data_IF_433982730023
#
_entry.id   IF_433982730023
#
_cell.length_a   1.000
_cell.length_b   1.000
_cell.length_c   1.000
_cell.angle_alpha   90.00
_cell.angle_beta   90.00
_cell.angle_gamma   90.00
#
_symmetry.space_group_name_H-M   'P 1'
#
loop_
_entity.id
_entity.type
_entity.pdbx_description
1 polymer ?
#
# COMPACT_ATOMS: atom_id res chain seq x y z
N UNK A 1 -43.07 -0.57 14.03
CA UNK A 1 -41.94 -0.13 12.91
C UNK A 1 -40.66 0.32 13.53
N UNK A 2 -40.03 -1.07 14.15
CA UNK A 2 -38.56 -0.31 14.98
C UNK A 2 -37.90 -0.04 13.69
N UNK A 3 -37.51 1.05 14.02
CA UNK A 3 -36.15 1.81 13.42
C UNK A 3 -34.83 0.33 13.53
N UNK A 4 -34.89 0.11 12.49
CA UNK A 4 -33.55 -0.83 11.86
C UNK A 4 -32.26 0.02 12.70
N UNK A 5 -31.98 -0.40 13.60
CA UNK A 5 -30.63 0.56 14.20
C UNK A 5 -29.45 0.04 13.51
N UNK A 6 -29.04 1.44 12.39
CA UNK A 6 -28.28 1.66 11.50
C UNK A 6 -27.25 2.17 12.26
N UNK A 7 -26.44 1.08 12.48
CA UNK A 7 -24.62 1.41 13.15
C UNK A 7 -24.44 2.58 12.12
N UNK A 8 -23.61 3.87 12.78
CA UNK A 8 -23.21 4.80 12.37
C UNK A 8 -21.87 4.05 11.58
N UNK A 9 -21.26 4.43 10.81
CA UNK A 9 -19.87 3.87 9.79
C UNK A 9 -18.98 5.01 10.52
N UNK A 10 -19.16 5.88 11.24
CA UNK A 10 -18.27 6.82 11.90
C UNK A 10 -18.85 7.62 13.06
N UNK A 11 -18.16 7.71 13.99
CA UNK A 11 -19.16 8.13 15.41
C UNK A 11 -17.57 9.32 16.08
N UNK A 12 -18.07 9.98 16.31
CA UNK A 12 -17.39 11.37 17.17
C UNK A 12 -17.34 10.74 18.22
N UNK A 13 -16.04 10.59 18.94
CA UNK A 13 -16.14 9.97 20.66
C UNK A 13 -15.98 11.13 21.43
N UNK A 14 -15.00 12.50 20.92
CA UNK A 14 -14.47 13.30 21.62
C UNK A 14 -14.74 14.49 21.04
N UNK A 15 -14.67 15.89 21.05
CA UNK A 15 -14.66 16.85 20.31
C UNK A 15 -15.68 17.40 20.03
N UNK A 16 -16.03 18.82 19.51
CA UNK A 16 -17.29 19.12 18.83
C UNK A 16 -16.86 19.77 17.66
N UNK A 17 -16.74 18.93 16.19
CA UNK A 17 -15.57 19.69 14.90
C UNK A 17 -17.31 20.59 14.35
N UNK A 18 -16.46 21.49 13.52
CA UNK A 18 -17.48 22.55 13.30
C UNK A 18 -17.84 21.72 11.34
N UNK A 19 -18.57 22.36 10.77
CA UNK A 19 -19.41 21.95 9.93
C UNK A 19 -18.22 21.36 8.96
N UNK A 20 -16.91 22.44 8.73
CA UNK A 20 -15.71 22.30 7.45
C UNK A 20 -15.25 21.48 7.83
N UNK A 21 -14.74 21.14 9.30
CA UNK A 21 -13.92 19.73 9.34
C UNK A 21 -14.48 18.51 9.43
N UNK A 22 -15.65 17.80 10.05
CA UNK A 22 -16.99 17.31 9.50
C UNK A 22 -16.38 16.84 8.04
N UNK A 23 -16.89 17.69 7.04
CA UNK A 23 -17.03 17.46 6.03
C UNK A 23 -15.56 16.99 4.91
N UNK A 24 -14.91 17.86 5.55
CA UNK A 24 -13.27 17.34 5.25
C UNK A 24 -12.96 16.04 6.13
N UNK A 25 -12.88 15.41 7.29
CA UNK A 25 -13.24 14.26 7.61
C UNK A 25 -13.82 13.20 6.43
N UNK A 26 -15.15 13.49 6.24
CA UNK A 26 -16.14 12.69 5.19
C UNK A 26 -15.75 12.60 4.01
N UNK A 27 -14.91 13.73 3.48
CA UNK A 27 -14.68 13.70 2.21
C UNK A 27 -13.14 12.77 2.15
N UNK A 28 -12.26 12.44 2.89
CA UNK A 28 -10.96 11.41 3.42
C UNK A 28 -11.83 10.52 2.95
N UNK A 29 -12.44 10.22 4.08
CA UNK A 29 -13.09 9.10 4.44
C UNK A 29 -13.56 8.38 2.67
N UNK A 30 -14.27 9.28 2.02
CA UNK A 30 -14.82 8.74 0.71
C UNK A 30 -14.19 8.39 -0.08
N UNK A 31 -12.97 9.33 -0.27
CA UNK A 31 -11.70 9.20 -1.59
C UNK A 31 -11.28 7.89 -0.69
N UNK A 32 -10.92 7.74 0.57
CA UNK A 32 -10.06 6.53 0.83
C UNK A 32 -11.11 4.94 1.08
N UNK A 33 -12.42 5.41 0.67
CA UNK A 33 -13.22 4.35 0.02
C UNK A 33 -13.29 3.71 -1.17
N UNK A 34 -12.97 5.17 -2.01
CA UNK A 34 -13.56 4.88 -3.59
C UNK A 34 -11.84 5.04 -4.32
N UNK A 35 -10.65 4.63 -3.92
CA UNK A 35 -9.48 4.21 -4.21
C UNK A 35 -9.54 2.99 -4.75
N UNK A 36 -9.15 3.14 -6.16
CA UNK A 36 -9.16 2.09 -6.83
C UNK A 36 -7.61 1.51 -6.66
N UNK A 37 -7.75 0.26 -6.76
CA UNK A 37 -6.07 -0.63 -6.31
C UNK A 37 -5.49 -0.41 -7.22
N UNK A 38 -4.18 0.17 -7.13
CA UNK A 38 -3.22 0.14 -8.42
C UNK A 38 -2.87 -1.61 -8.85
N UNK A 39 -3.03 -1.42 -10.24
CA UNK A 39 -2.80 -2.38 -10.56
C UNK A 39 -1.01 -2.97 -9.90
N UNK A 40 -1.04 -4.51 -9.36
CA UNK A 40 0.25 -4.89 -8.30
C UNK A 40 0.90 -4.62 -9.62
N UNK A 41 2.04 -4.01 -9.18
CA UNK A 41 3.18 -4.31 -9.88
C UNK A 41 3.64 -5.38 -10.18
N UNK A 42 4.36 -5.68 -11.10
CA UNK A 42 4.67 -7.25 -11.40
C UNK A 42 5.65 -7.64 -9.50
N UNK A 43 5.37 -8.55 -9.61
CA UNK A 43 6.26 -9.35 -8.23
C UNK A 43 7.51 -9.55 -8.65
N UNK A 44 8.73 -8.81 -8.45
CA UNK A 44 9.92 -8.82 -8.27
C UNK A 44 10.45 -10.03 -8.21
N UNK A 45 10.81 -10.91 -9.31
CA UNK A 45 12.10 -12.61 -8.75
C UNK A 45 12.81 -12.21 -8.05
N UNK A 46 12.82 -12.98 -7.15
CA UNK A 46 13.67 -12.76 -6.01
C UNK A 46 15.06 -13.32 -6.76
N UNK A 47 15.63 -12.88 -5.91
CA UNK A 47 17.32 -12.54 -6.44
C UNK A 47 17.91 -13.66 -6.11
N UNK A 48 17.59 -14.06 -5.43
CA UNK A 48 18.00 -16.01 -4.96
C UNK A 48 17.14 -17.11 -5.62
N UNK A 49 16.02 -17.06 -6.68
CA UNK A 49 15.71 -17.52 -7.50
C UNK A 49 16.57 -17.41 -8.69
N UNK A 50 17.91 -16.65 -9.06
CA UNK A 50 18.24 -16.14 -10.36
C UNK A 50 19.20 -17.27 -10.76
N UNK A 51 19.22 -18.36 -11.64
CA UNK A 51 19.64 -19.00 -11.97
C UNK A 51 21.07 -18.33 -12.56
N UNK A 52 21.01 -17.28 -12.97
CA UNK A 52 22.68 -16.57 -13.08
C UNK A 52 23.41 -16.53 -12.30
N UNK A 53 22.98 -17.01 -10.76
CA UNK A 53 23.53 -17.31 -9.77
C UNK A 53 24.09 -18.47 -9.51
N UNK A 54 23.87 -19.40 -10.66
CA UNK A 54 24.34 -21.05 -10.67
C UNK A 54 25.19 -21.12 -11.46
N UNK A 55 25.73 -19.81 -12.24
CA UNK A 55 27.12 -20.04 -13.58
C UNK A 55 27.66 -18.64 -13.06
N UNK A 56 29.00 -18.40 -13.19
CA UNK A 56 29.74 -17.22 -13.37
C UNK A 56 29.28 -15.91 -14.08
N UNK A 57 28.69 -15.61 -14.04
CA UNK A 57 28.12 -14.24 -14.83
C UNK A 57 28.75 -13.52 -14.37
N UNK A 58 29.42 -12.49 -15.53
CA UNK A 58 29.30 -10.76 -15.20
C UNK A 58 28.89 -9.53 -14.96
N UNK A 59 29.17 -9.03 -14.06
CA UNK A 59 28.25 -7.91 -13.30
C UNK A 59 27.93 -7.01 -13.96
N UNK A 60 26.44 -6.91 -13.84
CA UNK A 60 26.34 -5.30 -14.80
C UNK A 60 25.67 -3.96 -13.85
N UNK A 61 25.97 -3.15 -14.20
CA UNK A 61 25.84 -1.99 -13.28
C UNK A 61 24.46 -1.45 -13.96
N UNK A 62 23.36 -1.23 -12.22
CA UNK A 62 22.15 -1.24 -12.39
C UNK A 62 21.65 -0.69 -11.09
N UNK A 63 20.20 -0.10 -11.43
CA UNK A 63 19.26 0.24 -9.83
C UNK A 63 19.49 -1.01 -8.91
N UNK A 64 19.63 -1.02 -8.05
CA UNK A 64 20.10 -2.04 -7.00
C UNK A 64 20.98 -2.67 -6.94
N UNK A 65 21.67 -2.62 -7.73
CA UNK A 65 22.62 -3.43 -8.04
C UNK A 65 24.38 -3.95 -7.41
N UNK A 66 24.54 -2.51 -6.51
CA UNK A 66 25.19 -2.39 -5.45
C UNK A 66 24.85 -3.57 -4.20
N UNK A 67 23.45 -3.06 -3.65
CA UNK A 67 23.06 -4.17 -2.64
C UNK A 67 22.70 -5.41 -3.38
N UNK A 68 22.45 -6.33 -4.35
CA UNK A 68 22.32 -7.05 -4.68
C UNK A 68 23.85 -7.85 -4.70
N UNK A 69 25.04 -7.02 -4.61
CA UNK A 69 26.28 -8.06 -4.92
C UNK A 69 26.66 -8.27 -3.33
N UNK A 70 26.07 -8.62 -2.01
CA UNK A 70 25.91 -8.48 -1.13
C UNK A 70 25.04 -9.63 -0.50
N UNK A 71 24.15 -10.42 -1.66
CA UNK A 71 23.48 -11.68 -1.46
C UNK A 71 24.33 -13.00 -1.93
N UNK A 72 24.21 -13.53 -0.98
CA UNK A 72 24.91 -14.75 -1.34
C UNK A 72 24.59 -15.92 -2.44
N UNK A 73 26.12 -15.98 -3.49
CA UNK A 73 25.49 -16.94 -4.66
C UNK A 73 25.45 -18.21 -4.54
#
# INVERSE_FOLDING_TARGET
MSDEQVRPLLRVVRGAPEETELAALTAVVAAAASAVPEPAAPVARSRWADRAALVRAPLHPGPAAWRASADPR
#
